data_IF_716651080588
#
_entry.id   IF_716651080588
#
_cell.length_a   1.000
_cell.length_b   1.000
_cell.length_c   1.000
_cell.angle_alpha   90.00
_cell.angle_beta   90.00
_cell.angle_gamma   90.00
#
_symmetry.space_group_name_H-M   'P 1'
#
loop_
_entity.id
_entity.type
_entity.pdbx_description
1 polymer ?
#
# COMPACT_ATOMS: atom_id res chain seq x y z
N UNK A 1 58.03 16.45 -45.71
CA UNK A 1 58.27 15.12 -45.34
C UNK A 1 57.09 15.30 -44.36
N UNK A 2 55.86 14.19 -45.22
CA UNK A 2 54.95 13.98 -44.75
C UNK A 2 54.74 12.93 -43.68
N UNK A 3 54.45 13.45 -42.06
CA UNK A 3 54.76 12.02 -41.22
C UNK A 3 53.14 12.01 -40.99
N UNK A 4 53.05 10.17 -41.56
CA UNK A 4 51.84 9.71 -41.11
C UNK A 4 51.76 8.95 -39.80
N UNK A 5 50.97 9.48 -38.91
CA UNK A 5 50.56 9.29 -37.37
C UNK A 5 49.68 7.64 -37.47
N UNK A 6 49.81 6.97 -36.97
CA UNK A 6 49.63 5.57 -37.25
C UNK A 6 48.89 5.87 -35.66
N UNK A 7 47.47 5.81 -35.13
CA UNK A 7 46.68 5.88 -34.34
C UNK A 7 46.40 4.22 -33.68
N UNK A 8 46.63 3.92 -32.92
CA UNK A 8 46.30 2.45 -32.67
C UNK A 8 44.97 2.46 -32.20
N UNK A 9 43.75 1.52 -32.79
CA UNK A 9 42.65 1.70 -32.47
C UNK A 9 42.68 0.45 -31.07
N UNK A 10 42.10 0.83 -30.00
CA UNK A 10 41.94 0.10 -29.14
C UNK A 10 40.74 -0.17 -28.67
N UNK A 11 40.21 -1.23 -28.72
CA UNK A 11 39.08 -2.03 -29.00
C UNK A 11 38.57 -1.92 -27.44
N UNK A 12 37.55 -1.31 -27.38
CA UNK A 12 36.86 -1.45 -25.63
C UNK A 12 36.08 -3.05 -25.62
N UNK A 13 36.48 -3.64 -25.26
CA UNK A 13 35.20 -4.86 -24.94
C UNK A 13 34.42 -4.25 -24.01
N UNK A 14 32.98 -4.50 -24.68
CA UNK A 14 31.63 -4.39 -23.76
C UNK A 14 31.52 -5.40 -23.15
N UNK A 15 31.61 -5.51 -21.79
CA UNK A 15 30.86 -6.96 -21.21
C UNK A 15 29.44 -6.68 -20.90
N UNK A 16 28.72 -7.28 -21.91
CA UNK A 16 26.98 -7.33 -21.59
C UNK A 16 27.54 -8.38 -20.45
N UNK A 17 26.37 -7.81 -19.29
CA UNK A 17 25.86 -8.65 -18.46
C UNK A 17 24.39 -8.99 -18.70
N UNK A 18 24.47 -9.76 -19.34
CA UNK A 18 23.35 -11.09 -19.60
C UNK A 18 22.56 -10.92 -18.35
N UNK A 19 22.26 -10.61 -17.18
CA UNK A 19 21.20 -11.25 -16.03
C UNK A 19 20.57 -12.11 -16.68
N UNK A 20 20.83 -13.19 -16.75
CA UNK A 20 20.19 -14.63 -17.17
C UNK A 20 18.51 -14.19 -16.51
N UNK A 21 17.72 -15.09 -17.60
CA UNK A 21 15.82 -14.62 -17.49
C UNK A 21 16.03 -15.92 -15.97
N UNK A 22 15.46 -15.63 -15.35
CA UNK A 22 15.32 -16.74 -13.96
C UNK A 22 13.95 -17.20 -14.43
N UNK A 23 14.42 -18.48 -15.10
CA UNK A 23 13.81 -19.83 -15.71
C UNK A 23 13.14 -20.25 -14.86
N UNK A 24 12.11 -20.22 -14.49
CA UNK A 24 10.88 -21.36 -13.50
C UNK A 24 10.53 -20.49 -12.16
N UNK A 25 10.36 -19.78 -12.43
CA UNK A 25 8.88 -19.13 -11.33
C UNK A 25 8.05 -19.49 -12.36
N UNK A 26 7.16 -20.41 -12.06
CA UNK A 26 6.06 -20.80 -12.57
C UNK A 26 4.43 -20.07 -12.68
N UNK A 27 4.98 -18.78 -12.09
CA UNK A 27 3.84 -17.54 -12.14
C UNK A 27 4.10 -17.13 -13.31
N UNK A 28 3.08 -16.33 -13.81
CA UNK A 28 2.77 -16.05 -15.36
C UNK A 28 2.89 -16.88 -16.70
N UNK A 29 2.95 -18.20 -16.64
CA UNK A 29 2.76 -19.44 -17.38
C UNK A 29 0.70 -18.97 -17.69
N UNK A 30 0.88 -19.66 -19.04
CA UNK A 30 -0.74 -19.98 -19.53
C UNK A 30 -1.60 -20.72 -18.78
N UNK A 31 -0.93 -21.82 -18.18
CA UNK A 31 -1.42 -22.88 -17.52
C UNK A 31 -1.60 -22.22 -15.70
N UNK A 32 -0.21 -21.25 -15.50
CA UNK A 32 -1.29 -20.31 -14.27
C UNK A 32 -2.72 -19.75 -14.21
N UNK A 33 -2.11 -19.08 -15.55
CA UNK A 33 -3.36 -17.91 -15.59
C UNK A 33 -4.74 -18.86 -15.64
N UNK A 34 -4.68 -20.04 -16.39
CA UNK A 34 -5.63 -21.05 -17.02
C UNK A 34 -6.21 -21.01 -15.23
N UNK A 35 -5.56 -21.72 -14.96
CA UNK A 35 -5.90 -21.89 -12.94
C UNK A 35 -6.76 -21.20 -12.46
N UNK A 36 -6.10 -19.81 -12.50
CA UNK A 36 -6.65 -18.77 -11.93
C UNK A 36 -8.18 -17.91 -12.35
N UNK A 37 -8.22 -18.29 -13.25
CA UNK A 37 -9.79 -17.98 -14.24
C UNK A 37 -10.32 -18.95 -13.80
N UNK A 38 -10.21 -20.47 -13.61
CA UNK A 38 -11.22 -21.67 -13.04
C UNK A 38 -11.48 -21.17 -11.42
N UNK A 39 -10.71 -20.40 -10.79
CA UNK A 39 -11.13 -20.72 -9.89
C UNK A 39 -12.12 -19.33 -9.26
N UNK A 40 -11.38 -18.43 -10.15
CA UNK A 40 -12.03 -16.67 -10.05
C UNK A 40 -13.69 -17.20 -10.89
N UNK A 41 -13.92 -18.14 -11.73
CA UNK A 41 -15.13 -18.44 -12.50
C UNK A 41 -15.84 -19.57 -11.67
N UNK A 42 -15.52 -20.25 -10.63
CA UNK A 42 -16.01 -20.53 -9.68
C UNK A 42 -16.08 -22.13 -9.93
N UNK A 43 -15.26 -22.41 -10.92
CA UNK A 43 -15.28 -24.12 -11.38
C UNK A 43 -14.16 -24.35 -10.62
N UNK A 44 -13.80 -24.27 -9.60
CA UNK A 44 -12.59 -24.78 -8.69
C UNK A 44 -12.98 -25.19 -7.42
N UNK A 45 -14.58 -25.89 -7.42
CA UNK A 45 -14.85 -26.72 -6.43
C UNK A 45 -16.60 -27.45 -6.82
N UNK A 46 -16.50 -28.57 -6.64
CA UNK A 46 -17.65 -28.75 -6.72
C UNK A 46 -18.41 -29.18 -5.89
N UNK A 47 -19.49 -27.53 -5.21
CA UNK A 47 -19.78 -27.59 -3.88
C UNK A 47 -20.39 -26.16 -4.11
N UNK A 48 -21.65 -26.11 -3.77
CA UNK A 48 -22.50 -24.78 -4.48
C UNK A 48 -21.71 -23.73 -2.88
N UNK A 49 -21.21 -22.03 -3.60
CA UNK A 49 -20.77 -21.44 -2.25
C UNK A 49 -21.21 -20.46 -1.68
N UNK A 50 -22.63 -20.59 -2.17
CA UNK A 50 -23.95 -19.56 -1.32
C UNK A 50 -24.87 -20.72 -0.17
N UNK A 51 -23.99 -20.94 0.76
CA UNK A 51 -24.52 -21.65 2.18
C UNK A 51 -25.99 -20.53 1.61
N UNK A 52 -27.35 -20.67 1.93
CA UNK A 52 -28.39 -19.89 2.45
C UNK A 52 -28.24 -19.53 3.31
N UNK A 53 -28.60 -18.55 3.79
CA UNK A 53 -28.90 -17.65 5.22
C UNK A 53 -29.40 -18.95 6.75
N UNK A 54 -28.70 -19.25 7.78
CA UNK A 54 -29.24 -19.96 8.73
C UNK A 54 -30.45 -19.59 9.08
N UNK A 55 -31.45 -19.87 9.34
CA UNK A 55 -32.65 -19.22 10.06
C UNK A 55 -32.24 -19.02 11.60
N UNK A 56 -32.64 -17.94 11.92
CA UNK A 56 -31.99 -17.17 13.40
C UNK A 56 -33.06 -17.99 14.50
N UNK A 57 -32.81 -18.68 14.92
CA UNK A 57 -34.19 -18.83 15.90
C UNK A 57 -33.59 -17.96 17.39
N UNK A 58 -35.21 -16.73 17.34
CA UNK A 58 -35.24 -16.22 18.27
C UNK A 58 -35.99 -16.37 19.53
N UNK A 59 -35.46 -17.57 20.71
CA UNK A 59 -35.60 -17.93 21.83
C UNK A 59 -35.81 -16.28 22.61
N UNK A 60 -36.66 -16.31 23.04
CA UNK A 60 -37.44 -14.93 24.35
C UNK A 60 -36.47 -15.55 25.34
N UNK A 61 -35.58 -14.72 25.28
CA UNK A 61 -34.75 -14.89 26.91
C UNK A 61 -35.83 -14.96 27.69
N UNK A 62 -36.66 -15.62 28.66
CA UNK A 62 -37.82 -15.20 29.30
C UNK A 62 -37.32 -14.56 30.31
N UNK A 63 -37.88 -13.48 30.66
CA UNK A 63 -37.48 -12.23 31.48
C UNK A 63 -37.33 -13.05 32.98
N UNK A 64 -36.08 -12.90 33.62
CA UNK A 64 -36.18 -13.51 34.83
C UNK A 64 -36.79 -12.66 35.97
N UNK A 65 -38.36 -12.74 36.00
CA UNK A 65 -39.25 -12.34 36.74
C UNK A 65 -38.29 -12.32 38.36
N UNK A 66 -37.91 -10.72 38.53
CA UNK A 66 -37.50 -10.04 39.98
C UNK A 66 -39.07 -9.95 40.93
N UNK A 67 -39.46 -11.36 41.47
CA UNK A 67 -40.15 -11.59 42.32
C UNK A 67 -39.19 -12.33 43.42
N UNK A 68 -38.70 -11.12 44.13
CA UNK A 68 -38.19 -11.85 45.80
C UNK A 68 -36.98 -12.73 46.29
N UNK A 69 -35.84 -12.66 45.29
CA UNK A 69 -34.51 -12.96 46.27
C UNK A 69 -34.06 -12.75 47.12
N UNK A 70 -34.44 -13.17 48.11
CA UNK A 70 -34.34 -12.94 49.54
C UNK A 70 -32.67 -13.58 49.82
N UNK A 71 -32.05 -12.44 50.83
CA UNK A 71 -30.29 -12.76 51.20
C UNK A 71 -30.81 -14.31 51.67
N UNK A 72 -31.53 -14.98 52.32
CA UNK A 72 -31.15 -16.43 52.41
C UNK A 72 -31.36 -17.40 51.03
N UNK A 73 -31.89 -16.78 50.43
CA UNK A 73 -32.04 -17.51 49.33
C UNK A 73 -30.82 -17.55 47.89
N UNK A 74 -29.94 -16.67 48.56
CA UNK A 74 -28.93 -16.35 47.71
C UNK A 74 -27.76 -17.16 48.45
N UNK A 75 -28.07 -17.47 49.90
CA UNK A 75 -27.05 -17.84 50.51
C UNK A 75 -27.60 -19.53 50.75
N UNK A 76 -28.40 -19.68 50.28
CA UNK A 76 -28.69 -21.14 50.38
C UNK A 76 -28.02 -21.84 48.94
N UNK A 77 -28.59 -21.16 48.12
CA UNK A 77 -28.09 -21.23 45.63
C UNK A 77 -26.44 -21.17 46.63
N UNK A 78 -25.44 -20.51 47.32
CA UNK A 78 -23.88 -20.56 47.34
C UNK A 78 -23.81 -21.53 48.45
N UNK A 79 -24.54 -21.90 49.20
CA UNK A 79 -24.12 -23.31 49.95
C UNK A 79 -23.84 -24.53 49.11
N UNK A 80 -25.17 -24.69 48.16
CA UNK A 80 -25.18 -25.83 47.29
C UNK A 80 -24.89 -25.88 46.10
N UNK A 81 -23.99 -24.91 45.77
CA UNK A 81 -23.04 -25.01 44.75
C UNK A 81 -21.63 -24.87 45.20
N UNK A 82 -21.29 -24.52 46.40
CA UNK A 82 -20.07 -24.96 47.58
C UNK A 82 -20.18 -26.62 48.14
N UNK A 83 -21.37 -27.25 48.02
CA UNK A 83 -21.17 -28.16 48.71
C UNK A 83 -21.29 -29.73 47.51
N UNK A 84 -21.89 -29.28 46.04
CA UNK A 84 -21.29 -29.64 44.82
C UNK A 84 -19.90 -29.29 44.46
N UNK A 85 -19.47 -28.45 44.93
CA UNK A 85 -17.96 -28.57 44.84
C UNK A 85 -17.01 -28.67 45.56
N UNK A 86 -17.60 -29.51 46.57
CA UNK A 86 -16.50 -30.14 47.89
C UNK A 86 -15.48 -31.32 47.37
N UNK A 87 -14.38 -31.80 47.64
CA UNK A 87 -13.53 -32.54 47.23
C UNK A 87 -13.86 -33.78 47.63
N UNK A 88 -14.90 -34.64 47.72
CA UNK A 88 -15.46 -35.86 48.30
C UNK A 88 -15.80 -36.87 46.81
N UNK A 89 -14.92 -38.15 46.53
CA UNK A 89 -14.88 -38.77 45.72
C UNK A 89 -14.24 -38.51 44.58
N UNK A 90 -13.16 -38.69 44.35
CA UNK A 90 -12.13 -39.65 43.50
C UNK A 90 -12.30 -40.95 42.82
N UNK A 91 -13.86 -40.85 41.73
CA UNK A 91 -14.47 -42.03 41.15
C UNK A 91 -14.52 -41.82 40.12
N UNK A 92 -13.81 -41.82 39.22
CA UNK A 92 -13.53 -42.06 37.56
C UNK A 92 -15.42 -42.01 37.12
N UNK A 93 -15.30 -40.72 36.79
CA UNK A 93 -16.31 -40.02 35.29
C UNK A 93 -14.95 -40.44 34.01
N UNK A 94 -14.57 -41.21 33.60
CA UNK A 94 -13.85 -41.12 32.18
C UNK A 94 -14.42 -40.00 31.34
N UNK A 95 -14.01 -38.63 31.44
CA UNK A 95 -13.56 -37.65 30.42
C UNK A 95 -13.97 -38.60 29.06
N UNK A 96 -15.11 -38.90 28.40
CA UNK A 96 -14.47 -39.43 26.88
C UNK A 96 -14.24 -38.36 25.93
N UNK A 97 -12.82 -39.00 25.35
CA UNK A 97 -12.15 -37.90 24.19
C UNK A 97 -13.10 -37.53 23.69
N UNK A 98 -13.89 -36.27 23.78
CA UNK A 98 -14.11 -34.88 22.90
C UNK A 98 -13.05 -34.84 21.71
N UNK A 99 -13.04 -35.68 20.93
CA UNK A 99 -12.00 -35.61 19.79
C UNK A 99 -12.41 -35.08 18.79
N UNK A 100 -12.34 -33.65 18.89
CA UNK A 100 -12.53 -31.73 18.42
C UNK A 100 -11.61 -31.96 16.96
N UNK A 101 -11.70 -33.24 16.50
CA UNK A 101 -10.85 -32.89 15.02
C UNK A 101 -11.00 -31.65 14.03
N UNK A 102 -11.84 -31.12 14.25
CA UNK A 102 -12.37 -29.75 13.82
C UNK A 102 -11.98 -28.47 14.31
N UNK A 103 -11.11 -29.03 15.73
CA UNK A 103 -10.55 -27.63 16.56
C UNK A 103 -9.50 -27.46 16.77
N UNK A 104 -8.68 -26.78 15.93
CA UNK A 104 -7.50 -26.44 16.64
C UNK A 104 -7.30 -26.42 17.79
N UNK A 105 -5.98 -27.22 18.31
CA UNK A 105 -5.90 -27.52 19.42
C UNK A 105 -4.26 -26.56 20.20
N UNK A 106 -4.39 -25.78 19.29
CA UNK A 106 -3.11 -24.66 19.54
C UNK A 106 -3.54 -23.77 20.96
N UNK A 107 -4.41 -24.38 21.38
CA UNK A 107 -4.67 -23.73 22.98
C UNK A 107 -4.67 -25.21 24.28
N UNK A 108 -4.18 -26.09 23.51
CA UNK A 108 -4.21 -27.18 24.78
C UNK A 108 -2.57 -26.59 24.78
N UNK A 109 -2.00 -26.63 25.94
CA UNK A 109 -0.68 -26.61 26.56
C UNK A 109 -0.01 -28.13 26.81
N UNK A 110 -0.81 -29.03 26.72
CA UNK A 110 -0.17 -30.49 26.74
C UNK A 110 0.18 -30.96 25.02
N UNK A 111 -1.02 -30.53 24.27
CA UNK A 111 -0.46 -30.78 22.92
C UNK A 111 0.25 -30.05 22.42
N UNK A 112 0.57 -28.82 22.75
CA UNK A 112 1.96 -27.68 22.28
C UNK A 112 2.93 -28.17 22.88
N UNK A 113 2.99 -28.21 24.02
CA UNK A 113 4.36 -29.28 24.69
C UNK A 113 4.85 -30.21 24.22
N UNK A 114 4.06 -30.94 23.62
CA UNK A 114 4.60 -32.22 22.99
C UNK A 114 5.17 -32.02 21.50
N UNK A 115 4.39 -30.80 20.82
CA UNK A 115 5.15 -30.67 19.48
C UNK A 115 6.15 -29.46 19.25
N UNK A 116 6.48 -28.74 20.12
CA UNK A 116 6.81 -27.70 20.24
C UNK A 116 8.26 -27.94 21.49
N UNK A 117 9.20 -27.92 21.63
CA UNK A 117 9.85 -27.96 22.99
C UNK A 117 10.42 -26.47 23.21
N UNK A 118 10.82 -26.20 24.21
CA UNK A 118 11.77 -24.98 24.25
C UNK A 118 12.86 -24.76 23.44
N UNK A 119 14.04 -25.88 23.29
CA UNK A 119 15.05 -26.09 22.34
C UNK A 119 14.86 -25.59 21.10
N UNK A 120 13.67 -26.23 20.58
CA UNK A 120 13.30 -26.26 19.37
C UNK A 120 13.09 -24.39 18.94
N UNK A 121 12.25 -24.49 19.66
CA UNK A 121 11.87 -22.71 19.79
C UNK A 121 13.22 -21.86 19.95
N UNK A 122 14.44 -21.78 20.45
CA UNK A 122 15.31 -21.24 21.04
C UNK A 122 15.79 -21.27 19.74
N UNK A 123 16.36 -22.78 18.75
CA UNK A 123 17.24 -23.03 17.58
C UNK A 123 16.82 -21.42 16.21
N UNK A 124 15.12 -21.75 16.13
CA UNK A 124 14.17 -21.30 15.49
C UNK A 124 14.38 -19.58 15.96
N UNK A 125 14.88 -18.83 17.10
CA UNK A 125 14.57 -17.80 17.34
C UNK A 125 16.36 -17.34 16.98
N UNK A 126 17.12 -18.13 17.27
CA UNK A 126 18.63 -18.22 16.35
C UNK A 126 18.43 -18.13 15.13
N UNK A 127 17.99 -18.69 14.22
CA UNK A 127 17.92 -18.67 13.22
C UNK A 127 17.42 -17.59 12.40
N UNK A 128 16.32 -17.46 12.91
CA UNK A 128 15.36 -15.91 12.50
C UNK A 128 16.38 -14.64 13.00
N UNK A 129 17.16 -14.83 14.11
CA UNK A 129 18.22 -14.05 14.94
C UNK A 129 19.28 -13.68 13.46
N UNK A 130 19.79 -14.41 12.89
CA UNK A 130 20.68 -14.54 12.12
C UNK A 130 20.45 -14.36 10.61
N UNK A 131 19.19 -14.24 10.07
CA UNK A 131 18.50 -13.60 9.12
C UNK A 131 17.94 -12.33 9.42
N UNK A 132 17.84 -11.56 10.95
CA UNK A 132 17.06 -10.19 11.04
C UNK A 132 18.33 -9.25 10.84
N UNK A 133 17.62 -8.16 9.42
CA UNK A 133 18.24 -6.79 9.55
C UNK A 133 17.46 -6.23 9.65
N UNK A 134 17.84 -4.92 10.34
CA UNK A 134 17.37 -3.90 10.43
C UNK A 134 18.12 -2.59 9.78
N UNK A 135 17.09 -2.43 8.61
CA UNK A 135 17.32 -1.24 7.93
C UNK A 135 16.95 0.13 8.50
N UNK A 136 18.03 0.49 8.66
CA UNK A 136 17.85 2.12 9.26
C UNK A 136 17.20 2.97 8.19
N UNK A 137 16.05 3.55 8.94
CA UNK A 137 15.58 5.20 7.87
C UNK A 137 17.01 5.69 7.22
N UNK A 138 16.76 5.68 5.95
CA UNK A 138 17.97 6.57 5.38
C UNK A 138 17.06 7.83 5.01
N UNK A 139 17.69 9.58 5.30
CA UNK A 139 17.39 10.71 4.87
C UNK A 139 16.62 10.22 2.88
N UNK A 140 15.12 10.49 2.86
CA UNK A 140 15.11 10.99 1.16
C UNK A 140 15.73 12.16 0.54
N UNK A 141 16.79 11.37 -0.26
CA UNK A 141 17.34 12.38 -1.16
C UNK A 141 16.72 13.79 -1.41
N UNK A 142 17.34 15.10 -1.01
CA UNK A 142 17.19 16.42 -1.04
C UNK A 142 17.79 16.45 -3.25
N UNK A 143 16.35 16.90 -3.58
CA UNK A 143 16.07 16.75 -5.15
C UNK A 143 17.52 18.06 -5.37
N UNK A 144 18.25 17.17 -6.19
CA UNK A 144 19.55 18.51 -6.92
C UNK A 144 18.78 19.86 -7.44
N UNK A 145 19.95 20.75 -7.87
CA UNK A 145 19.54 21.83 -8.35
C UNK A 145 19.10 21.62 -10.12
N UNK A 146 19.86 20.37 -10.13
CA UNK A 146 19.66 20.18 -12.28
C UNK A 146 18.42 19.43 -12.35
N UNK A 147 17.47 19.67 -11.32
CA UNK A 147 16.08 18.46 -11.45
C UNK A 147 15.00 19.38 -12.06
N UNK A 148 14.23 19.19 -13.18
CA UNK A 148 12.84 19.45 -13.49
C UNK A 148 12.28 20.09 -12.96
N UNK A 149 12.00 21.72 -12.98
CA UNK A 149 11.46 22.72 -12.53
C UNK A 149 9.99 21.69 -11.87
N UNK A 150 10.21 21.91 -10.53
CA UNK A 150 8.65 21.86 -9.57
C UNK A 150 7.40 22.54 -9.55
N UNK A 151 6.33 22.15 -10.64
CA UNK A 151 5.19 23.29 -10.94
C UNK A 151 4.16 23.37 -9.49
N UNK A 152 4.29 22.44 -8.67
CA UNK A 152 3.56 22.52 -7.44
C UNK A 152 4.16 23.49 -6.59
N UNK A 153 5.34 23.57 -6.26
CA UNK A 153 6.08 24.24 -5.67
C UNK A 153 5.59 25.78 -6.19
N UNK A 154 6.11 25.95 -7.81
CA UNK A 154 5.48 27.10 -8.04
C UNK A 154 4.35 27.51 -7.79
N UNK A 155 3.17 26.88 -7.71
CA UNK A 155 2.02 26.60 -7.21
C UNK A 155 1.98 27.58 -6.10
N UNK A 156 2.49 27.04 -4.96
CA UNK A 156 2.49 27.64 -3.60
C UNK A 156 3.38 28.69 -3.74
N UNK A 157 4.61 28.39 -3.94
CA UNK A 157 5.02 30.26 -3.88
C UNK A 157 4.55 31.56 -4.78
N UNK A 158 3.87 30.93 -6.15
CA UNK A 158 3.74 32.43 -6.03
C UNK A 158 2.03 33.07 -6.11
N UNK A 159 1.75 33.70 -5.72
CA UNK A 159 0.59 34.30 -5.07
C UNK A 159 0.03 34.87 -6.80
N UNK A 160 -0.11 35.07 -7.11
CA UNK A 160 -0.45 35.48 -8.96
C UNK A 160 -1.73 35.16 -9.37
N UNK A 161 -2.98 35.68 -9.51
CA UNK A 161 -4.01 35.94 -9.64
C UNK A 161 -3.82 35.14 -11.74
N UNK A 162 -4.95 34.32 -11.47
CA UNK A 162 -4.79 33.56 -13.00
C UNK A 162 -5.26 34.90 -14.04
N UNK A 163 -5.23 34.87 -15.08
CA UNK A 163 -5.55 36.09 -16.37
C UNK A 163 -5.25 37.19 -15.61
N UNK A 164 -4.01 37.67 -14.84
CA UNK A 164 -3.96 38.70 -14.43
C UNK A 164 -2.28 38.84 -14.74
N UNK A 165 -2.46 39.89 -15.93
CA UNK A 165 -0.93 40.21 -16.01
C UNK A 165 0.32 40.57 -14.91
N UNK A 166 1.35 39.98 -14.66
CA UNK A 166 2.05 40.18 -13.77
C UNK A 166 3.46 40.51 -14.38
N UNK A 167 3.79 39.92 -15.35
CA UNK A 167 4.50 40.24 -15.99
C UNK A 167 4.39 40.90 -17.74
N UNK A 168 5.25 41.73 -18.15
CA UNK A 168 5.04 42.67 -19.16
C UNK A 168 5.59 41.37 -20.72
N UNK A 169 4.47 41.52 -21.37
CA UNK A 169 4.94 40.94 -23.33
C UNK A 169 4.50 41.75 -23.98
N UNK A 170 5.56 41.81 -24.96
CA UNK A 170 5.80 42.53 -26.05
C UNK A 170 5.76 41.55 -27.37
N UNK A 171 4.52 42.05 -27.98
CA UNK A 171 4.73 41.26 -29.39
C UNK A 171 3.42 41.62 -30.24
N UNK A 172 3.24 40.88 -31.29
CA UNK A 172 2.17 40.81 -32.04
C UNK A 172 1.97 39.74 -32.25
N UNK A 173 0.54 39.11 -32.33
CA UNK A 173 -0.64 38.11 -32.52
C UNK A 173 -0.12 36.72 -30.98
N UNK A 174 0.38 37.58 -29.91
CA UNK A 174 0.91 36.88 -29.08
C UNK A 174 -0.32 35.57 -28.43
N UNK A 175 -1.20 36.08 -29.04
CA UNK A 175 -2.47 34.74 -28.23
C UNK A 175 -2.55 33.50 -29.71
N UNK A 176 -2.34 34.17 -30.60
CA UNK A 176 -2.69 33.15 -32.30
C UNK A 176 -0.85 32.49 -31.90
N UNK A 177 -0.04 33.04 -31.37
CA UNK A 177 1.17 32.10 -30.96
C UNK A 177 1.03 31.28 -29.95
N UNK A 178 0.57 32.05 -28.96
CA UNK A 178 0.49 31.18 -27.60
C UNK A 178 -0.61 29.39 -27.97
N UNK A 179 -1.86 29.75 -28.84
CA UNK A 179 -2.61 28.62 -29.14
C UNK A 179 -1.79 27.27 -29.84
N UNK A 180 -0.70 27.95 -31.13
CA UNK A 180 -0.17 27.01 -31.73
C UNK A 180 0.77 26.79 -30.85
N UNK A 181 1.60 27.15 -29.84
CA UNK A 181 2.97 26.56 -29.20
C UNK A 181 2.13 25.83 -27.92
N UNK A 182 0.71 26.03 -27.52
CA UNK A 182 0.38 25.42 -26.33
C UNK A 182 -0.43 24.09 -26.35
N UNK A 183 -0.93 23.88 -28.18
CA UNK A 183 -0.95 22.74 -28.92
C UNK A 183 0.21 21.48 -28.71
N UNK A 184 1.18 21.91 -28.68
CA UNK A 184 2.24 20.73 -28.69
C UNK A 184 2.76 20.37 -27.36
N UNK A 185 1.97 20.08 -26.52
CA UNK A 185 1.88 20.04 -25.07
C UNK A 185 1.17 19.22 -25.02
N UNK A 186 0.91 17.94 -24.20
CA UNK A 186 -0.27 16.96 -24.05
C UNK A 186 -1.17 17.44 -23.20
N UNK A 187 -0.64 18.48 -22.00
CA UNK A 187 -1.38 18.66 -20.88
C UNK A 187 -0.99 20.30 -20.53
N UNK A 188 -1.83 21.00 -19.87
CA UNK A 188 -1.55 22.45 -19.28
C UNK A 188 0.07 22.14 -18.35
N UNK A 189 -0.43 21.11 -17.34
CA UNK A 189 1.38 20.83 -16.47
C UNK A 189 2.37 20.59 -17.43
N UNK A 190 2.31 20.20 -18.37
CA UNK A 190 3.47 19.87 -18.95
C UNK A 190 4.04 21.22 -19.52
N UNK A 191 2.94 22.02 -20.60
CA UNK A 191 3.37 23.26 -20.81
C UNK A 191 3.94 23.96 -20.01
N UNK A 192 3.62 24.07 -18.57
CA UNK A 192 4.22 25.07 -17.15
C UNK A 192 5.33 24.40 -16.86
N UNK A 193 5.68 22.73 -16.95
CA UNK A 193 6.95 22.36 -16.55
C UNK A 193 8.11 22.76 -17.49
N UNK A 194 7.57 23.08 -19.01
CA UNK A 194 8.73 23.35 -19.80
C UNK A 194 8.98 25.12 -20.18
N UNK A 195 7.68 25.94 -19.73
CA UNK A 195 7.86 27.25 -19.62
C UNK A 195 8.91 27.32 -18.51
N UNK A 196 8.50 26.95 -17.21
CA UNK A 196 9.70 26.81 -15.99
C UNK A 196 10.99 26.65 -16.46
N UNK A 197 11.06 25.67 -17.05
CA UNK A 197 12.57 25.17 -17.69
C UNK A 197 13.07 26.28 -18.46
N UNK A 198 12.20 26.65 -19.35
CA UNK A 198 12.76 28.13 -20.62
C UNK A 198 12.80 29.17 -20.36
N UNK A 199 12.90 29.63 -18.56
CA UNK A 199 13.22 31.21 -18.10
C UNK A 199 12.27 31.32 -17.65
N UNK A 200 10.70 30.84 -17.64
CA UNK A 200 9.32 31.17 -16.74
C UNK A 200 8.97 32.34 -16.78
N UNK A 201 8.48 32.91 -16.30
CA UNK A 201 7.61 34.37 -16.61
C UNK A 201 8.48 35.48 -16.44
N UNK A 202 9.85 35.11 -15.74
CA UNK A 202 10.83 36.48 -16.31
C UNK A 202 10.93 36.38 -17.82
N UNK A 203 10.98 35.11 -18.67
CA UNK A 203 11.82 34.80 -20.08
C UNK A 203 10.33 34.05 -20.89
N UNK A 204 9.76 34.62 -21.42
CA UNK A 204 8.48 33.57 -22.21
C UNK A 204 9.59 33.46 -23.27
N UNK A 205 10.47 33.02 -23.07
CA UNK A 205 10.94 32.41 -25.03
C UNK A 205 9.81 31.49 -26.13
N UNK A 206 9.14 30.85 -25.26
CA UNK A 206 8.13 29.93 -26.54
C UNK A 206 7.10 30.59 -26.65
N UNK A 207 6.51 31.88 -25.86
CA UNK A 207 5.24 32.58 -26.19
C UNK A 207 4.14 31.65 -25.50
N UNK A 208 4.55 30.90 -24.55
CA UNK A 208 3.13 30.07 -23.72
C UNK A 208 1.98 30.84 -23.10
N UNK A 209 2.27 32.27 -22.54
CA UNK A 209 2.00 33.00 -21.30
C UNK A 209 1.79 34.21 -21.92
N UNK A 210 0.71 34.20 -22.68
CA UNK A 210 0.41 35.15 -23.74
C UNK A 210 -0.35 36.65 -22.82
N UNK A 211 -0.75 36.48 -21.73
CA UNK A 211 -1.27 37.64 -20.67
C UNK A 211 -0.50 37.53 -19.50
N UNK A 212 0.24 36.93 -19.48
CA UNK A 212 1.83 37.71 -18.60
C UNK A 212 1.34 37.36 -17.12
N UNK A 213 0.36 36.36 -17.03
CA UNK A 213 0.40 36.00 -15.55
C UNK A 213 1.12 35.09 -14.74
N UNK A 214 1.86 34.51 -15.32
CA UNK A 214 3.23 33.44 -15.11
C UNK A 214 2.65 32.01 -15.28
N UNK A 215 1.70 31.83 -15.88
CA UNK A 215 0.90 30.43 -16.10
C UNK A 215 0.84 30.22 -17.63
N UNK A 216 1.48 29.32 -17.92
CA UNK A 216 1.39 28.92 -19.29
C UNK A 216 0.38 28.00 -19.93
N UNK A 217 0.04 28.03 -20.72
CA UNK A 217 -1.17 27.83 -21.63
C UNK A 217 -2.68 27.63 -20.73
N UNK A 218 -2.77 28.59 -20.08
CA UNK A 218 -4.57 28.34 -19.18
C UNK A 218 -4.21 27.17 -18.15
N UNK A 219 -2.48 26.97 -16.98
CA UNK A 219 -2.68 26.17 -16.50
C UNK A 219 -3.06 26.93 -15.30
N UNK A 220 -3.49 26.28 -14.18
CA UNK A 220 -4.39 26.60 -12.90
C UNK A 220 -3.55 26.47 -11.94
N UNK A 221 -3.07 27.07 -10.83
CA UNK A 221 -2.31 27.03 -9.88
C UNK A 221 -3.72 26.47 -8.49
N UNK A 222 -4.56 26.59 -8.59
CA UNK A 222 -5.28 26.19 -7.60
C UNK A 222 -5.78 25.29 -6.96
N UNK A 223 -6.03 24.05 -7.57
CA UNK A 223 -5.53 22.85 -7.07
C UNK A 223 -4.75 22.51 -6.49
N UNK A 224 -3.24 23.00 -6.82
CA UNK A 224 -2.09 22.61 -5.75
C UNK A 224 -1.93 23.45 -4.53
N UNK A 225 -2.90 24.44 -4.46
CA UNK A 225 -3.09 25.86 -3.47
C UNK A 225 -3.83 25.34 -2.06
N UNK A 226 -4.98 24.63 -2.84
CA UNK A 226 -5.97 24.10 -2.00
C UNK A 226 -5.70 22.90 -1.08
N UNK A 227 -5.04 21.92 -1.88
CA UNK A 227 -4.21 20.91 -1.52
C UNK A 227 -3.80 21.07 0.27
N UNK A 228 -2.92 21.88 0.34
CA UNK A 228 -2.03 22.21 1.45
C UNK A 228 -2.52 23.21 2.65
N UNK A 229 -3.92 23.73 2.33
CA UNK A 229 -4.97 24.43 3.03
C UNK A 229 -6.19 23.47 4.08
N UNK A 230 -6.03 22.30 3.82
CA UNK A 230 -6.90 21.45 4.17
C UNK A 230 -5.94 20.89 5.61
#
# INVERSE_FOLDING_TARGET
MRKMLLIPTLGLITACETVAPVQGTGFNTPEYQAQREAQLAGQGYAGNPLLPPEDVSQQPLSALESDGDSAADIANQTAAALASTSPQGAQGAAALPVSNTAISDEQDFSAVSNRRSIESDAARIEQNRQTYEVVAPTAVPERGQDGQPNIVQYALSTSNPVGTQVYSRAGLNLQAKAQRNCARYPSPDQAQIEFLSSGGPQRDRKGLDPDGDGYACGWDPSPFRSAVNN
#
